data_IF_832430171679
#
_entry.id   IF_832430171679
#
_cell.length_a   1.000
_cell.length_b   1.000
_cell.length_c   1.000
_cell.angle_alpha   90.00
_cell.angle_beta   90.00
_cell.angle_gamma   90.00
#
_symmetry.space_group_name_H-M   'P 1'
#
loop_
_entity.id
_entity.type
_entity.pdbx_description
1 polymer ?
2 non-polymer ?
3 non-polymer ?
4 non-polymer ?
5 water ?
#
# COMPACT_ATOMS: atom_id res chain seq x y z
N UNK A 7 -20.70 15.14 -12.39
CA UNK A 7 -19.73 14.13 -12.78
C UNK A 7 -18.31 14.67 -12.91
N UNK A 8 -17.35 13.89 -12.43
CA UNK A 8 -15.93 14.21 -12.53
C UNK A 8 -15.25 13.43 -13.65
N UNK A 9 -15.99 13.18 -14.72
CA UNK A 9 -15.54 12.24 -15.74
C UNK A 9 -14.69 12.91 -16.83
N UNK A 10 -14.75 14.23 -16.91
CA UNK A 10 -14.01 15.00 -17.93
C UNK A 10 -12.81 15.73 -17.34
N UNK A 11 -11.73 15.89 -18.13
CA UNK A 11 -10.56 16.60 -17.60
C UNK A 11 -10.89 18.06 -17.36
N UNK A 12 -10.48 18.58 -16.20
CA UNK A 12 -10.80 19.96 -15.84
C UNK A 12 -10.18 20.95 -16.82
N UNK A 13 -10.87 22.05 -17.08
CA UNK A 13 -10.25 23.15 -17.82
C UNK A 13 -9.24 23.83 -16.92
N UNK A 14 -8.18 24.39 -17.49
CA UNK A 14 -7.19 25.10 -16.68
C UNK A 14 -7.75 26.44 -16.26
N UNK A 15 -7.84 26.68 -14.93
CA UNK A 15 -8.37 27.91 -14.36
C UNK A 15 -7.34 29.06 -14.35
N UNK A 16 -7.83 30.27 -14.09
CA UNK A 16 -7.00 31.46 -14.17
C UNK A 16 -6.17 31.60 -12.90
N UNK A 17 -6.74 31.10 -11.82
CA UNK A 17 -6.05 31.02 -10.54
C UNK A 17 -6.23 29.61 -10.00
N UNK A 18 -5.81 29.38 -8.76
CA UNK A 18 -5.64 28.03 -8.25
C UNK A 18 -6.93 27.24 -8.00
N UNK A 19 -6.89 25.95 -8.32
CA UNK A 19 -8.05 25.10 -8.12
C UNK A 19 -7.62 23.64 -7.96
N UNK A 20 -8.32 22.92 -7.10
CA UNK A 20 -8.17 21.47 -6.98
C UNK A 20 -9.40 20.83 -7.59
N UNK A 21 -9.19 19.86 -8.47
CA UNK A 21 -10.32 19.19 -9.12
C UNK A 21 -10.11 17.69 -9.16
N UNK A 22 -11.21 16.96 -9.37
CA UNK A 22 -11.17 15.51 -9.41
C UNK A 22 -11.41 14.99 -10.79
N UNK A 23 -10.66 13.95 -11.17
CA UNK A 23 -10.88 13.29 -12.43
C UNK A 23 -11.06 11.81 -12.18
N UNK A 24 -12.27 11.31 -12.41
CA UNK A 24 -12.57 9.89 -12.26
C UNK A 24 -12.70 9.27 -13.63
N UNK A 25 -11.74 8.42 -13.99
CA UNK A 25 -11.68 7.85 -15.34
C UNK A 25 -10.89 6.56 -15.28
N UNK A 26 -11.22 5.60 -16.16
CA UNK A 26 -10.57 4.29 -16.11
C UNK A 26 -9.10 4.29 -16.44
N UNK A 27 -8.41 3.27 -15.94
CA UNK A 27 -7.03 3.05 -16.30
C UNK A 27 -6.88 2.84 -17.81
N UNK A 28 -5.94 3.55 -18.41
CA UNK A 28 -5.69 3.48 -19.84
C UNK A 28 -6.53 4.41 -20.70
N UNK A 29 -7.47 5.12 -20.08
CA UNK A 29 -8.45 5.92 -20.83
C UNK A 29 -7.91 7.25 -21.36
N UNK A 30 -6.72 7.63 -20.94
CA UNK A 30 -6.14 8.91 -21.33
C UNK A 30 -5.80 9.86 -20.18
N UNK A 31 -6.31 9.58 -18.99
CA UNK A 31 -6.14 10.50 -17.85
C UNK A 31 -4.69 10.77 -17.50
N UNK A 32 -3.82 9.78 -17.68
CA UNK A 32 -2.41 9.96 -17.35
C UNK A 32 -1.54 10.31 -18.55
N UNK A 33 -2.13 10.40 -19.74
CA UNK A 33 -1.33 10.51 -20.94
C UNK A 33 -1.91 11.56 -21.92
N UNK A 34 -3.03 11.23 -22.56
CA UNK A 34 -3.76 12.15 -23.44
C UNK A 34 -4.10 13.48 -22.75
N UNK A 35 -4.51 13.42 -21.50
CA UNK A 35 -4.92 14.63 -20.78
C UNK A 35 -3.71 15.55 -20.55
N UNK A 36 -2.58 15.01 -20.02
CA UNK A 36 -1.44 15.91 -19.97
C UNK A 36 -0.90 16.34 -21.35
N UNK A 37 -0.96 15.47 -22.36
CA UNK A 37 -0.61 15.92 -23.70
C UNK A 37 -1.44 17.14 -24.13
N UNK A 38 -2.75 17.10 -23.89
CA UNK A 38 -3.61 18.21 -24.33
C UNK A 38 -3.32 19.50 -23.54
N UNK A 39 -3.00 19.36 -22.26
CA UNK A 39 -2.59 20.50 -21.42
C UNK A 39 -1.31 21.13 -21.95
N UNK A 40 -0.35 20.29 -22.33
CA UNK A 40 0.93 20.77 -22.84
C UNK A 40 0.77 21.42 -24.22
N UNK A 41 -0.13 20.89 -25.04
CA UNK A 41 -0.41 21.50 -26.34
C UNK A 41 -0.93 22.93 -26.18
N UNK A 42 -1.47 23.22 -25.00
CA UNK A 42 -1.98 24.56 -24.69
C UNK A 42 -0.89 25.44 -24.11
N UNK A 43 0.30 24.88 -23.92
CA UNK A 43 1.43 25.66 -23.43
C UNK A 43 1.77 25.55 -21.96
N UNK A 44 1.05 24.71 -21.22
CA UNK A 44 1.29 24.54 -19.79
C UNK A 44 2.37 23.49 -19.50
N UNK A 45 3.05 23.63 -18.38
CA UNK A 45 3.96 22.57 -17.93
C UNK A 45 3.23 21.67 -16.96
N UNK A 46 3.36 20.36 -17.17
CA UNK A 46 2.53 19.41 -16.47
C UNK A 46 3.38 18.38 -15.72
N UNK A 47 3.02 18.14 -14.47
CA UNK A 47 3.65 17.09 -13.69
C UNK A 47 2.64 15.99 -13.44
N UNK A 48 3.04 14.75 -13.68
CA UNK A 48 2.17 13.62 -13.41
C UNK A 48 2.83 12.67 -12.42
N UNK A 49 2.20 12.51 -11.26
CA UNK A 49 2.71 11.68 -10.18
C UNK A 49 2.00 10.34 -10.13
N UNK A 50 2.74 9.25 -9.92
CA UNK A 50 2.14 7.92 -9.89
C UNK A 50 2.84 7.07 -8.82
N UNK A 51 2.10 6.15 -8.19
CA UNK A 51 2.75 5.33 -7.15
C UNK A 51 3.78 4.34 -7.67
N UNK A 52 3.82 4.09 -8.98
CA UNK A 52 4.61 2.96 -9.51
C UNK A 52 5.77 3.37 -10.42
N UNK A 53 6.96 2.84 -10.14
CA UNK A 53 8.10 3.07 -11.02
C UNK A 53 7.78 2.54 -12.43
N UNK A 54 7.20 1.34 -12.49
CA UNK A 54 6.88 0.71 -13.77
C UNK A 54 5.84 1.52 -14.53
N UNK A 55 4.78 1.96 -13.86
CA UNK A 55 3.77 2.74 -14.56
C UNK A 55 4.39 4.03 -15.09
N UNK A 56 5.25 4.64 -14.26
CA UNK A 56 5.89 5.90 -14.58
C UNK A 56 6.78 5.78 -15.81
N UNK A 57 7.61 4.76 -15.86
CA UNK A 57 8.39 4.53 -17.07
C UNK A 57 7.51 4.25 -18.28
N UNK A 58 6.42 3.52 -18.05
CA UNK A 58 5.55 3.14 -19.14
C UNK A 58 4.83 4.32 -19.81
N UNK A 59 4.56 5.36 -19.03
CA UNK A 59 3.94 6.57 -19.58
C UNK A 59 4.87 7.18 -20.61
N UNK A 60 6.16 7.19 -20.27
CA UNK A 60 7.20 7.71 -21.16
C UNK A 60 7.27 6.95 -22.46
N UNK A 61 7.19 5.62 -22.39
CA UNK A 61 7.19 4.81 -23.61
C UNK A 61 5.93 5.07 -24.44
N UNK A 62 4.77 5.21 -23.80
CA UNK A 62 3.55 5.49 -24.55
C UNK A 62 3.62 6.87 -25.23
N UNK A 63 4.02 7.90 -24.48
CA UNK A 63 3.96 9.26 -24.97
C UNK A 63 4.92 9.50 -26.12
N UNK A 64 6.09 8.90 -26.02
CA UNK A 64 7.10 8.92 -27.08
C UNK A 64 6.62 8.28 -28.38
N UNK A 65 6.15 7.05 -28.27
CA UNK A 65 5.83 6.26 -29.44
C UNK A 65 4.51 6.69 -30.08
N UNK A 66 3.54 7.05 -29.25
CA UNK A 66 2.23 7.43 -29.77
C UNK A 66 2.15 8.88 -30.21
N UNK A 67 2.82 9.79 -29.50
CA UNK A 67 2.62 11.20 -29.78
C UNK A 67 3.89 11.96 -30.15
N UNK A 68 5.03 11.29 -30.15
CA UNK A 68 6.29 11.95 -30.42
C UNK A 68 6.63 12.96 -29.35
N UNK A 69 6.10 12.73 -28.15
CA UNK A 69 6.41 13.52 -26.97
C UNK A 69 7.40 12.79 -26.06
N UNK A 70 8.57 13.36 -25.84
CA UNK A 70 9.55 12.74 -24.96
C UNK A 70 9.52 13.45 -23.60
N UNK A 71 8.77 12.90 -22.66
CA UNK A 71 8.61 13.57 -21.36
C UNK A 71 9.84 13.42 -20.49
N UNK A 72 9.97 14.24 -19.46
CA UNK A 72 10.91 13.95 -18.39
C UNK A 72 10.37 12.80 -17.58
N UNK A 73 11.26 11.92 -17.12
CA UNK A 73 10.87 10.73 -16.36
C UNK A 73 11.73 10.63 -15.12
N UNK A 74 11.12 10.72 -13.93
CA UNK A 74 11.90 10.76 -12.69
C UNK A 74 11.50 9.64 -11.72
N UNK A 75 12.47 8.78 -11.37
CA UNK A 75 12.28 7.72 -10.37
C UNK A 75 13.43 7.77 -9.39
N UNK A 76 13.36 6.98 -8.32
CA UNK A 76 14.43 6.92 -7.34
C UNK A 76 15.77 6.45 -7.89
N UNK A 77 15.74 5.63 -8.93
CA UNK A 77 16.94 5.14 -9.61
C UNK A 77 17.64 6.24 -10.43
N UNK A 78 16.86 6.98 -11.19
CA UNK A 78 17.43 7.99 -12.06
C UNK A 78 16.36 8.88 -12.66
N UNK A 79 16.79 10.07 -13.09
CA UNK A 79 15.89 11.00 -13.76
C UNK A 79 16.33 11.17 -15.19
N UNK A 80 15.38 11.14 -16.12
CA UNK A 80 15.70 11.41 -17.50
C UNK A 80 15.08 12.76 -17.84
N UNK A 81 15.91 13.70 -18.30
CA UNK A 81 15.43 15.05 -18.57
C UNK A 81 15.54 15.35 -20.06
N UNK A 82 14.43 15.74 -20.67
CA UNK A 82 14.41 16.11 -22.08
C UNK A 82 14.18 17.60 -22.26
N UNK A 83 13.80 18.29 -21.19
CA UNK A 83 13.44 19.69 -21.29
C UNK A 83 12.04 19.91 -21.86
N UNK A 84 11.29 18.84 -22.09
CA UNK A 84 9.91 18.95 -22.54
C UNK A 84 8.97 19.39 -21.43
N UNK A 85 7.72 19.74 -21.79
CA UNK A 85 6.80 20.36 -20.83
C UNK A 85 6.10 19.37 -19.92
N UNK A 86 6.24 18.08 -20.19
CA UNK A 86 5.60 17.08 -19.36
C UNK A 86 6.65 16.27 -18.62
N UNK A 87 6.40 16.10 -17.33
CA UNK A 87 7.26 15.33 -16.45
C UNK A 87 6.45 14.23 -15.75
N UNK A 88 6.88 12.97 -15.88
CA UNK A 88 6.34 11.88 -15.06
C UNK A 88 7.31 11.59 -13.92
N UNK A 89 6.79 11.49 -12.70
CA UNK A 89 7.61 11.15 -11.55
C UNK A 89 6.83 10.19 -10.67
N UNK A 90 7.53 9.35 -9.92
CA UNK A 90 6.90 8.64 -8.82
C UNK A 90 6.62 9.63 -7.68
N UNK A 91 5.70 9.27 -6.79
CA UNK A 91 5.46 10.10 -5.61
C UNK A 91 6.71 10.17 -4.75
N UNK A 92 7.40 9.03 -4.61
CA UNK A 92 8.65 8.98 -3.84
C UNK A 92 9.73 9.88 -4.37
N UNK A 93 9.94 9.86 -5.69
CA UNK A 93 10.99 10.69 -6.26
C UNK A 93 10.62 12.17 -6.13
N UNK A 94 9.34 12.48 -6.31
CA UNK A 94 8.83 13.84 -6.12
C UNK A 94 9.14 14.36 -4.71
N UNK A 95 8.91 13.53 -3.71
CA UNK A 95 9.20 13.89 -2.31
C UNK A 95 10.71 14.08 -2.10
N UNK A 96 11.49 13.14 -2.61
CA UNK A 96 12.95 13.20 -2.50
C UNK A 96 13.51 14.44 -3.19
N UNK A 97 12.84 14.91 -4.24
CA UNK A 97 13.26 16.11 -4.96
C UNK A 97 12.85 17.41 -4.25
N UNK A 98 12.16 17.30 -3.11
CA UNK A 98 11.79 18.48 -2.36
C UNK A 98 10.36 18.97 -2.60
N UNK A 99 9.55 18.16 -3.27
CA UNK A 99 8.16 18.52 -3.50
C UNK A 99 8.04 19.60 -4.57
N UNK A 100 7.11 20.53 -4.38
CA UNK A 100 6.94 21.59 -5.38
C UNK A 100 8.03 22.65 -5.23
N UNK A 101 9.20 22.39 -5.81
CA UNK A 101 10.25 23.40 -5.89
C UNK A 101 9.92 24.36 -7.03
N UNK A 102 8.69 24.88 -7.00
CA UNK A 102 8.15 25.70 -8.07
C UNK A 102 8.81 27.07 -8.18
N UNK A 103 8.42 27.86 -9.18
CA UNK A 103 7.34 27.53 -10.09
C UNK A 103 7.70 26.68 -11.29
N UNK A 104 7.88 25.39 -11.05
CA UNK A 104 8.24 24.47 -12.09
C UNK A 104 7.01 24.10 -12.95
N UNK A 105 5.90 23.73 -12.31
CA UNK A 105 4.76 23.20 -13.07
C UNK A 105 3.50 24.05 -12.93
N UNK A 106 2.71 24.11 -14.00
CA UNK A 106 1.41 24.81 -13.97
C UNK A 106 0.31 23.89 -13.48
N UNK A 107 0.41 22.63 -13.87
CA UNK A 107 -0.59 21.63 -13.57
C UNK A 107 0.07 20.40 -12.96
N UNK A 108 -0.49 19.92 -11.87
CA UNK A 108 0.00 18.70 -11.24
C UNK A 108 -1.11 17.69 -11.17
N UNK A 109 -0.88 16.56 -11.82
CA UNK A 109 -1.85 15.51 -11.79
C UNK A 109 -1.36 14.45 -10.82
N UNK A 110 -2.11 14.27 -9.75
CA UNK A 110 -1.88 13.17 -8.84
C UNK A 110 -2.66 11.94 -9.29
N UNK A 111 -1.98 11.05 -10.01
CA UNK A 111 -2.61 9.87 -10.57
C UNK A 111 -2.73 8.78 -9.49
N UNK A 112 -3.71 7.91 -9.66
CA UNK A 112 -4.05 6.86 -8.68
C UNK A 112 -4.14 7.43 -7.28
N UNK A 113 -4.87 8.53 -7.14
CA UNK A 113 -4.89 9.32 -5.91
C UNK A 113 -5.71 8.63 -4.83
N UNK A 114 -6.30 7.48 -5.16
CA UNK A 114 -6.91 6.61 -4.16
C UNK A 114 -5.85 5.78 -3.42
N UNK A 115 -4.62 5.75 -3.94
CA UNK A 115 -3.60 4.88 -3.37
C UNK A 115 -3.33 5.22 -1.90
N UNK A 116 -3.29 4.18 -1.08
CA UNK A 116 -3.14 4.36 0.35
C UNK A 116 -1.80 3.86 0.85
N UNK A 117 -0.79 3.79 -0.02
CA UNK A 117 0.54 3.54 0.51
C UNK A 117 1.07 4.88 1.03
N UNK A 118 1.98 4.83 2.00
CA UNK A 118 2.40 6.03 2.71
C UNK A 118 3.05 7.07 1.81
N UNK A 119 3.82 6.61 0.83
CA UNK A 119 4.49 7.52 -0.11
C UNK A 119 3.48 8.32 -0.95
N UNK A 120 2.43 7.67 -1.40
CA UNK A 120 1.40 8.36 -2.16
C UNK A 120 0.69 9.41 -1.32
N UNK A 121 0.31 9.03 -0.10
CA UNK A 121 -0.39 9.92 0.82
C UNK A 121 0.42 11.15 1.17
N UNK A 122 1.67 10.95 1.55
CA UNK A 122 2.54 12.06 1.86
C UNK A 122 2.81 12.90 0.61
N UNK A 123 2.97 12.22 -0.53
CA UNK A 123 3.18 12.92 -1.79
C UNK A 123 2.02 13.84 -2.14
N UNK A 124 0.81 13.30 -2.05
CA UNK A 124 -0.39 14.06 -2.39
C UNK A 124 -0.63 15.23 -1.42
N UNK A 125 -0.42 14.99 -0.13
CA UNK A 125 -0.48 16.06 0.86
C UNK A 125 0.55 17.15 0.58
N UNK A 126 1.72 16.74 0.13
CA UNK A 126 2.75 17.71 -0.21
C UNK A 126 2.29 18.61 -1.35
N UNK A 127 1.78 17.99 -2.40
CA UNK A 127 1.23 18.74 -3.53
C UNK A 127 0.15 19.71 -3.09
N UNK A 128 -0.78 19.22 -2.28
CA UNK A 128 -1.91 20.03 -1.88
C UNK A 128 -1.49 21.19 -0.98
N UNK A 129 -0.45 20.99 -0.17
CA UNK A 129 -0.02 22.07 0.70
C UNK A 129 0.84 23.11 -0.03
N UNK A 130 1.53 22.67 -1.09
CA UNK A 130 2.57 23.51 -1.72
C UNK A 130 2.23 24.06 -3.12
N UNK A 131 1.27 23.45 -3.81
CA UNK A 131 1.06 23.76 -5.24
C UNK A 131 0.77 25.24 -5.51
N UNK A 132 -0.18 25.80 -4.76
CA UNK A 132 -0.60 27.18 -4.98
C UNK A 132 0.56 28.15 -4.76
N UNK A 133 1.19 28.04 -3.60
CA UNK A 133 2.34 28.88 -3.25
C UNK A 133 3.47 28.72 -4.27
N UNK A 134 3.60 27.53 -4.83
CA UNK A 134 4.59 27.28 -5.87
C UNK A 134 4.18 27.80 -7.26
N UNK A 135 3.00 28.42 -7.35
CA UNK A 135 2.59 29.05 -8.59
C UNK A 135 1.86 28.17 -9.59
N UNK A 136 1.40 27.00 -9.14
CA UNK A 136 0.57 26.13 -9.97
C UNK A 136 -0.85 26.70 -10.11
N UNK A 137 -1.54 26.35 -11.18
CA UNK A 137 -2.88 26.85 -11.37
C UNK A 137 -3.93 25.75 -11.11
N UNK A 138 -3.49 24.50 -11.19
CA UNK A 138 -4.40 23.37 -11.14
C UNK A 138 -3.77 22.10 -10.56
N UNK A 139 -4.46 21.49 -9.61
CA UNK A 139 -4.12 20.15 -9.13
C UNK A 139 -5.27 19.23 -9.48
N UNK A 140 -4.97 18.13 -10.16
CA UNK A 140 -5.96 17.15 -10.55
C UNK A 140 -5.77 15.91 -9.70
N UNK A 141 -6.80 15.52 -8.95
CA UNK A 141 -6.75 14.26 -8.23
C UNK A 141 -7.43 13.19 -9.09
N UNK A 142 -6.64 12.33 -9.74
CA UNK A 142 -7.16 11.39 -10.72
C UNK A 142 -7.11 9.98 -10.21
N UNK A 143 -8.20 9.24 -10.43
CA UNK A 143 -8.26 7.84 -10.06
C UNK A 143 -9.32 7.10 -10.86
N UNK A 144 -9.07 5.82 -11.09
CA UNK A 144 -10.08 4.94 -11.64
C UNK A 144 -10.92 4.31 -10.54
N UNK A 145 -10.53 4.52 -9.29
CA UNK A 145 -11.23 3.92 -8.14
C UNK A 145 -11.47 4.94 -7.03
N UNK A 146 -12.51 5.77 -7.17
CA UNK A 146 -12.74 6.80 -6.16
C UNK A 146 -13.01 6.18 -4.79
N UNK A 147 -12.61 6.87 -3.73
CA UNK A 147 -12.89 6.39 -2.37
C UNK A 147 -14.39 6.24 -2.14
N UNK A 148 -14.74 5.22 -1.37
CA UNK A 148 -16.14 4.90 -1.10
C UNK A 148 -16.72 3.96 -2.13
N UNK A 149 -15.94 3.66 -3.17
CA UNK A 149 -16.36 2.68 -4.20
C UNK A 149 -16.72 1.32 -3.60
N UNK A 150 -17.78 0.71 -4.13
CA UNK A 150 -18.12 -0.64 -3.75
C UNK A 150 -18.08 -1.56 -4.97
N UNK A 151 -17.96 -2.85 -4.72
CA UNK A 151 -17.98 -3.82 -5.81
C UNK A 151 -19.36 -3.82 -6.44
N UNK A 152 -19.40 -3.70 -7.76
CA UNK A 152 -20.66 -3.67 -8.48
C UNK A 152 -20.84 -4.94 -9.31
N UNK A 153 -22.09 -5.24 -9.61
CA UNK A 153 -22.41 -6.45 -10.34
C UNK A 153 -21.73 -6.49 -11.71
N UNK A 154 -21.34 -7.69 -12.11
CA UNK A 154 -20.62 -7.88 -13.36
C UNK A 154 -21.52 -8.69 -14.28
N UNK A 155 -21.70 -8.25 -15.53
CA UNK A 155 -22.67 -8.96 -16.38
C UNK A 155 -22.26 -10.39 -16.70
N UNK A 156 -20.97 -10.71 -16.65
CA UNK A 156 -20.55 -12.05 -17.03
C UNK A 156 -20.22 -12.97 -15.87
N UNK A 157 -20.55 -12.55 -14.66
CA UNK A 157 -20.15 -13.36 -13.51
C UNK A 157 -21.31 -13.63 -12.57
N UNK A 158 -21.60 -14.91 -12.38
CA UNK A 158 -22.67 -15.36 -11.51
C UNK A 158 -22.11 -15.51 -10.10
N UNK A 159 -22.71 -14.81 -9.15
CA UNK A 159 -22.22 -14.78 -7.78
C UNK A 159 -23.12 -15.63 -6.90
N UNK A 160 -22.50 -16.59 -6.21
CA UNK A 160 -23.21 -17.55 -5.40
C UNK A 160 -22.60 -17.65 -4.02
N UNK A 161 -23.36 -17.26 -2.99
CA UNK A 161 -22.85 -17.35 -1.61
C UNK A 161 -22.57 -18.79 -1.22
N UNK A 162 -21.51 -18.98 -0.43
CA UNK A 162 -21.29 -20.27 0.23
C UNK A 162 -22.31 -20.44 1.35
N UNK A 163 -22.71 -21.69 1.60
CA UNK A 163 -23.54 -21.99 2.75
C UNK A 163 -22.71 -22.76 3.76
N UNK A 164 -23.38 -23.41 4.70
CA UNK A 164 -22.67 -24.26 5.64
C UNK A 164 -22.73 -25.71 5.18
N UNK A 165 -23.52 -25.94 4.14
CA UNK A 165 -23.53 -27.23 3.46
C UNK A 165 -22.27 -27.46 2.63
N UNK A 166 -21.50 -28.47 2.98
CA UNK A 166 -20.35 -28.84 2.18
C UNK A 166 -19.35 -29.69 2.94
N UNK A 167 -18.53 -30.44 2.20
CA UNK A 167 -17.56 -31.34 2.82
C UNK A 167 -16.33 -30.60 3.31
N UNK A 168 -15.96 -29.53 2.61
CA UNK A 168 -14.72 -28.83 2.88
C UNK A 168 -14.94 -27.56 3.69
N UNK A 169 -14.48 -27.56 4.95
CA UNK A 169 -14.61 -26.38 5.81
C UNK A 169 -13.81 -25.21 5.25
N UNK A 170 -14.42 -24.04 5.12
CA UNK A 170 -13.76 -22.90 4.50
C UNK A 170 -14.18 -21.59 5.17
N UNK A 171 -13.31 -21.07 6.02
CA UNK A 171 -13.49 -19.76 6.67
C UNK A 171 -14.90 -19.54 7.27
N UNK A 172 -15.42 -20.54 7.95
CA UNK A 172 -16.71 -20.41 8.60
C UNK A 172 -17.86 -20.96 7.78
N UNK A 173 -17.60 -21.19 6.50
CA UNK A 173 -18.58 -21.81 5.63
C UNK A 173 -18.05 -23.13 5.14
N UNK A 174 -18.69 -23.68 4.11
CA UNK A 174 -18.25 -24.94 3.54
C UNK A 174 -18.20 -24.87 2.03
N UNK A 175 -17.33 -25.66 1.43
CA UNK A 175 -17.30 -25.85 -0.01
C UNK A 175 -17.78 -27.26 -0.32
N UNK A 176 -18.87 -27.39 -1.10
CA UNK A 176 -19.25 -28.71 -1.60
C UNK A 176 -18.20 -29.20 -2.60
N UNK A 177 -17.80 -30.47 -2.49
CA UNK A 177 -16.75 -30.96 -3.37
C UNK A 177 -17.21 -30.98 -4.83
N UNK A 178 -18.50 -31.19 -5.06
CA UNK A 178 -19.04 -31.31 -6.42
C UNK A 178 -18.77 -30.03 -7.21
N UNK A 179 -18.55 -28.95 -6.47
CA UNK A 179 -18.45 -27.62 -7.03
C UNK A 179 -17.04 -27.29 -7.56
N UNK A 180 -16.05 -28.08 -7.15
CA UNK A 180 -14.69 -27.92 -7.63
C UNK A 180 -14.13 -29.21 -8.24
N UNK A 181 -14.96 -30.25 -8.34
CA UNK A 181 -14.51 -31.49 -9.00
C UNK A 181 -14.83 -31.42 -10.50
N UNK A 182 -13.77 -31.37 -11.31
CA UNK A 182 -13.91 -31.16 -12.73
C UNK A 182 -13.96 -29.67 -13.02
N UNK A 183 -13.14 -29.23 -13.96
CA UNK A 183 -13.02 -27.82 -14.28
C UNK A 183 -11.77 -27.20 -13.66
N UNK A 184 -11.61 -25.91 -13.87
CA UNK A 184 -10.44 -25.23 -13.34
C UNK A 184 -10.91 -24.14 -12.38
N UNK A 185 -10.48 -24.24 -11.13
CA UNK A 185 -11.00 -23.37 -10.08
C UNK A 185 -9.89 -22.71 -9.28
N UNK A 186 -10.14 -21.48 -8.83
CA UNK A 186 -9.18 -20.71 -8.08
C UNK A 186 -9.72 -20.33 -6.69
N UNK A 187 -9.05 -20.80 -5.64
CA UNK A 187 -9.47 -20.47 -4.29
C UNK A 187 -8.50 -19.51 -3.62
N UNK A 188 -8.99 -18.33 -3.23
CA UNK A 188 -8.14 -17.36 -2.52
C UNK A 188 -8.16 -17.59 -1.02
N UNK A 189 -6.98 -17.85 -0.47
CA UNK A 189 -6.79 -17.91 0.97
C UNK A 189 -5.90 -16.75 1.42
N UNK A 190 -6.02 -16.38 2.69
CA UNK A 190 -5.35 -15.19 3.21
C UNK A 190 -3.86 -15.41 3.47
N UNK A 191 -3.44 -16.67 3.60
CA UNK A 191 -2.07 -17.00 3.98
C UNK A 191 -1.50 -18.21 3.22
N UNK A 192 -0.18 -18.27 3.14
CA UNK A 192 0.51 -19.37 2.49
C UNK A 192 0.23 -20.68 3.21
N UNK A 193 0.10 -20.61 4.54
CA UNK A 193 -0.18 -21.81 5.32
C UNK A 193 -1.57 -22.36 5.01
N UNK A 194 -2.56 -21.47 4.89
CA UNK A 194 -3.89 -21.92 4.52
C UNK A 194 -3.89 -22.54 3.13
N UNK A 195 -3.05 -22.01 2.25
CA UNK A 195 -2.96 -22.52 0.89
C UNK A 195 -2.40 -23.94 0.90
N UNK A 196 -1.37 -24.15 1.72
CA UNK A 196 -0.77 -25.47 1.88
C UNK A 196 -1.72 -26.45 2.55
N UNK A 197 -2.42 -25.98 3.58
CA UNK A 197 -3.37 -26.84 4.28
C UNK A 197 -4.52 -27.29 3.39
N UNK A 198 -5.12 -26.33 2.67
CA UNK A 198 -6.26 -26.62 1.82
C UNK A 198 -5.85 -27.48 0.63
N UNK A 199 -4.70 -27.18 0.04
CA UNK A 199 -4.24 -27.90 -1.14
C UNK A 199 -3.91 -29.36 -0.80
N UNK A 200 -3.41 -29.57 0.42
CA UNK A 200 -3.14 -30.92 0.91
C UNK A 200 -4.47 -31.64 1.12
N UNK A 201 -5.40 -30.97 1.79
CA UNK A 201 -6.72 -31.52 2.07
C UNK A 201 -7.43 -31.94 0.79
N UNK A 202 -7.35 -31.10 -0.23
CA UNK A 202 -8.04 -31.37 -1.48
C UNK A 202 -7.38 -32.54 -2.20
N UNK A 203 -6.05 -32.57 -2.17
CA UNK A 203 -5.32 -33.68 -2.76
C UNK A 203 -5.74 -34.99 -2.12
N UNK A 204 -5.84 -35.00 -0.80
CA UNK A 204 -6.23 -36.20 -0.07
C UNK A 204 -7.63 -36.64 -0.49
N UNK A 205 -8.47 -35.69 -0.86
CA UNK A 205 -9.83 -36.02 -1.28
C UNK A 205 -9.90 -36.50 -2.74
N UNK A 206 -8.74 -36.60 -3.38
CA UNK A 206 -8.68 -37.10 -4.74
C UNK A 206 -8.74 -36.05 -5.83
N UNK A 207 -8.74 -34.78 -5.43
CA UNK A 207 -8.75 -33.66 -6.37
C UNK A 207 -7.34 -33.30 -6.83
N UNK A 208 -7.23 -32.78 -8.05
CA UNK A 208 -5.99 -32.22 -8.56
C UNK A 208 -5.83 -30.79 -8.06
N UNK A 209 -5.06 -30.61 -7.00
CA UNK A 209 -4.91 -29.28 -6.41
C UNK A 209 -3.44 -28.90 -6.23
N UNK A 210 -3.16 -27.61 -6.35
CA UNK A 210 -1.81 -27.07 -6.18
C UNK A 210 -1.85 -25.67 -5.59
N UNK A 211 -0.94 -25.41 -4.65
CA UNK A 211 -0.85 -24.12 -3.98
C UNK A 211 0.00 -23.15 -4.79
N UNK A 212 -0.35 -21.87 -4.77
CA UNK A 212 0.53 -20.83 -5.31
C UNK A 212 0.62 -19.62 -4.41
N UNK A 213 1.84 -19.14 -4.18
CA UNK A 213 2.06 -17.90 -3.45
C UNK A 213 3.43 -17.32 -3.78
N UNK A 214 3.76 -16.19 -3.17
CA UNK A 214 5.04 -15.51 -3.40
C UNK A 214 6.21 -16.46 -3.18
N UNK A 215 6.99 -16.68 -4.23
CA UNK A 215 8.16 -17.53 -4.12
C UNK A 215 7.91 -18.94 -4.60
N UNK A 216 7.07 -19.09 -5.61
CA UNK A 216 6.90 -20.35 -6.31
C UNK A 216 6.79 -20.07 -7.79
N UNK A 217 7.08 -21.07 -8.63
CA UNK A 217 7.05 -20.85 -10.06
C UNK A 217 5.62 -20.91 -10.59
N UNK A 218 5.35 -20.12 -11.62
CA UNK A 218 4.02 -20.06 -12.20
C UNK A 218 3.69 -21.36 -12.90
N UNK A 219 4.73 -22.10 -13.29
CA UNK A 219 4.56 -23.33 -14.05
C UNK A 219 3.99 -24.45 -13.20
N UNK A 220 4.00 -24.28 -11.88
CA UNK A 220 3.41 -25.23 -10.95
C UNK A 220 1.88 -25.25 -11.12
N UNK A 221 1.37 -24.27 -11.86
CA UNK A 221 -0.01 -24.25 -12.29
C UNK A 221 -0.12 -24.83 -13.69
N UNK A 222 -0.86 -25.94 -13.85
CA UNK A 222 -0.97 -26.54 -15.18
C UNK A 222 -1.81 -25.68 -16.13
N UNK A 223 -1.38 -25.63 -17.39
CA UNK A 223 -2.03 -24.81 -18.42
C UNK A 223 -3.34 -25.42 -18.87
N UNK A 224 -3.42 -26.73 -18.81
CA UNK A 224 -4.61 -27.48 -19.19
C UNK A 224 -4.95 -28.49 -18.12
N UNK A 225 -6.18 -28.96 -18.13
CA UNK A 225 -6.59 -30.01 -17.23
C UNK A 225 -7.36 -29.48 -16.06
N UNK A 226 -8.20 -30.34 -15.49
CA UNK A 226 -8.87 -30.03 -14.25
C UNK A 226 -7.85 -29.70 -13.18
N UNK A 227 -8.02 -28.56 -12.53
CA UNK A 227 -7.13 -28.21 -11.44
C UNK A 227 -7.87 -27.30 -10.47
N UNK A 228 -7.55 -27.43 -9.19
CA UNK A 228 -7.99 -26.46 -8.19
C UNK A 228 -6.75 -25.75 -7.67
N UNK A 229 -6.61 -24.48 -8.01
CA UNK A 229 -5.49 -23.67 -7.53
C UNK A 229 -5.85 -22.98 -6.22
N UNK A 230 -4.99 -23.13 -5.21
CA UNK A 230 -5.21 -22.50 -3.91
C UNK A 230 -4.15 -21.45 -3.70
N UNK A 231 -4.53 -20.18 -3.79
CA UNK A 231 -3.54 -19.12 -3.87
C UNK A 231 -3.81 -17.87 -3.01
N UNK A 232 -2.74 -17.12 -2.78
CA UNK A 232 -2.83 -15.79 -2.19
C UNK A 232 -2.91 -14.77 -3.32
N UNK A 233 -2.99 -13.50 -2.95
CA UNK A 233 -3.07 -12.42 -3.93
C UNK A 233 -1.80 -12.32 -4.77
N UNK A 234 -0.76 -13.07 -4.39
CA UNK A 234 0.44 -13.18 -5.20
C UNK A 234 0.14 -13.66 -6.62
N UNK A 235 -0.94 -14.41 -6.77
CA UNK A 235 -1.32 -14.97 -8.06
C UNK A 235 -1.58 -13.90 -9.11
N UNK A 236 -2.02 -12.73 -8.67
CA UNK A 236 -2.44 -11.73 -9.62
C UNK A 236 -1.30 -10.93 -10.26
N UNK A 237 -0.05 -11.29 -9.97
CA UNK A 237 1.08 -10.50 -10.47
C UNK A 237 2.25 -11.10 -11.33
N UNK A 238 2.43 -12.42 -11.47
CA UNK A 238 1.61 -13.49 -10.95
C UNK A 238 1.37 -14.54 -12.03
N UNK A 239 0.15 -14.60 -12.52
CA UNK A 239 -0.29 -15.58 -13.51
C UNK A 239 -1.32 -14.88 -14.41
N UNK A 240 -1.62 -15.44 -15.58
CA UNK A 240 -2.48 -14.71 -16.52
C UNK A 240 -3.81 -15.39 -16.82
N UNK A 241 -3.83 -16.72 -16.80
CA UNK A 241 -5.04 -17.47 -17.14
C UNK A 241 -6.24 -17.13 -16.28
N UNK A 242 -7.42 -17.52 -16.76
CA UNK A 242 -8.65 -17.33 -16.00
C UNK A 242 -9.22 -18.69 -15.61
N UNK A 243 -10.34 -18.68 -14.89
CA UNK A 243 -10.86 -19.88 -14.25
C UNK A 243 -12.37 -20.04 -14.43
N UNK A 244 -12.86 -21.28 -14.26
CA UNK A 244 -14.29 -21.58 -14.29
C UNK A 244 -15.00 -20.94 -13.09
N UNK A 245 -14.31 -20.95 -11.95
CA UNK A 245 -14.81 -20.28 -10.76
C UNK A 245 -13.69 -19.73 -9.91
N UNK A 246 -14.07 -18.74 -9.11
CA UNK A 246 -13.23 -18.19 -8.05
C UNK A 246 -13.99 -18.37 -6.74
N UNK A 247 -13.30 -18.85 -5.71
CA UNK A 247 -13.88 -18.93 -4.39
C UNK A 247 -13.03 -18.05 -3.48
N UNK A 248 -13.68 -17.06 -2.85
CA UNK A 248 -12.98 -16.01 -2.15
C UNK A 248 -13.20 -16.09 -0.64
N UNK A 249 -12.13 -16.11 0.14
CA UNK A 249 -12.27 -16.15 1.60
C UNK A 249 -12.72 -14.78 2.13
N UNK A 250 -12.62 -13.76 1.28
CA UNK A 250 -13.07 -12.40 1.60
C UNK A 250 -12.33 -11.77 2.77
N UNK A 251 -11.13 -12.25 3.04
CA UNK A 251 -10.31 -11.64 4.07
C UNK A 251 -8.94 -11.39 3.45
N UNK A 252 -8.22 -10.40 3.93
CA UNK A 252 -6.81 -10.27 3.54
C UNK A 252 -5.94 -9.84 4.71
N UNK A 253 -4.64 -9.94 4.50
CA UNK A 253 -3.65 -9.58 5.49
C UNK A 253 -3.15 -8.18 5.20
N UNK A 254 -3.19 -7.30 6.20
CA UNK A 254 -2.73 -5.93 6.02
C UNK A 254 -2.06 -5.39 7.29
N UNK A 255 -1.23 -4.38 7.10
CA UNK A 255 -0.55 -3.73 8.21
C UNK A 255 -1.51 -2.87 9.06
N UNK A 256 -1.53 -3.12 10.36
CA UNK A 256 -2.41 -2.37 11.24
C UNK A 256 -1.68 -1.95 12.51
N UNK A 257 -2.08 -0.84 13.10
CA UNK A 257 -1.59 -0.46 14.41
C UNK A 257 -2.61 -0.89 15.48
N UNK A 258 -2.09 -1.36 16.60
CA UNK A 258 -2.90 -1.75 17.74
C UNK A 258 -2.32 -1.02 18.94
N UNK A 259 -3.15 -0.20 19.59
CA UNK A 259 -2.67 0.48 20.79
C UNK A 259 -2.83 -0.48 21.96
N UNK A 260 -1.91 -1.44 21.97
CA UNK A 260 -1.96 -2.63 22.80
C UNK A 260 -1.41 -2.41 24.20
N UNK A 261 -0.75 -1.26 24.42
CA UNK A 261 -0.26 -0.90 25.75
C UNK A 261 0.67 -1.96 26.37
N UNK A 262 1.52 -2.56 25.55
CA UNK A 262 2.43 -3.61 26.02
C UNK A 262 3.88 -3.48 25.54
N UNK A 263 4.52 -2.32 25.80
CA UNK A 263 4.13 -1.16 26.59
C UNK A 263 3.34 -0.07 25.83
N UNK A 264 3.44 0.00 24.51
CA UNK A 264 2.89 1.15 23.78
C UNK A 264 1.94 0.74 22.65
N UNK A 265 2.48 0.59 21.46
CA UNK A 265 1.65 0.19 20.34
C UNK A 265 2.33 -0.96 19.59
N UNK A 266 1.53 -1.61 18.75
CA UNK A 266 1.97 -2.71 17.92
C UNK A 266 1.63 -2.44 16.47
N UNK A 267 2.62 -2.58 15.59
CA UNK A 267 2.36 -2.54 14.15
C UNK A 267 2.73 -3.89 13.57
N UNK A 268 1.75 -4.54 12.95
CA UNK A 268 1.99 -5.85 12.39
C UNK A 268 0.97 -6.18 11.32
N UNK A 269 1.20 -7.27 10.61
CA UNK A 269 0.25 -7.72 9.59
C UNK A 269 -0.86 -8.50 10.26
N UNK A 270 -2.08 -8.11 9.95
CA UNK A 270 -3.28 -8.59 10.62
C UNK A 270 -4.29 -9.03 9.57
N UNK A 271 -5.06 -10.07 9.89
CA UNK A 271 -6.23 -10.44 9.09
C UNK A 271 -7.36 -9.42 9.27
N UNK A 272 -7.90 -8.92 8.16
CA UNK A 272 -8.99 -7.92 8.18
C UNK A 272 -10.03 -8.21 7.10
N UNK A 273 -11.23 -7.59 7.22
CA UNK A 273 -12.21 -7.69 6.12
C UNK A 273 -11.65 -7.15 4.80
N UNK A 274 -11.92 -7.84 3.70
CA UNK A 274 -11.47 -7.39 2.40
C UNK A 274 -12.26 -6.17 1.94
N UNK A 275 -11.67 -5.28 1.15
CA UNK A 275 -12.43 -4.14 0.65
C UNK A 275 -12.87 -4.33 -0.81
N UNK A 276 -13.60 -3.37 -1.34
CA UNK A 276 -14.18 -3.45 -2.67
C UNK A 276 -13.14 -3.71 -3.75
N UNK A 277 -11.95 -3.14 -3.60
CA UNK A 277 -10.93 -3.31 -4.63
C UNK A 277 -10.44 -4.75 -4.66
N UNK A 278 -10.16 -5.30 -3.49
CA UNK A 278 -9.70 -6.66 -3.39
C UNK A 278 -10.78 -7.62 -3.93
N UNK A 279 -12.02 -7.44 -3.46
CA UNK A 279 -13.14 -8.25 -3.94
C UNK A 279 -13.28 -8.20 -5.45
N UNK A 280 -13.24 -7.00 -6.03
CA UNK A 280 -13.34 -6.86 -7.48
C UNK A 280 -12.19 -7.58 -8.21
N UNK A 281 -10.98 -7.40 -7.69
CA UNK A 281 -9.82 -8.00 -8.35
C UNK A 281 -9.85 -9.53 -8.29
N UNK A 282 -10.22 -10.09 -7.13
CA UNK A 282 -10.26 -11.54 -7.00
C UNK A 282 -11.34 -12.12 -7.87
N UNK A 283 -12.50 -11.46 -7.86
CA UNK A 283 -13.64 -11.91 -8.65
C UNK A 283 -13.29 -11.91 -10.12
N UNK A 284 -12.48 -10.95 -10.51
CA UNK A 284 -12.21 -10.71 -11.93
C UNK A 284 -11.35 -11.77 -12.59
N UNK A 285 -10.93 -12.78 -11.84
CA UNK A 285 -10.15 -13.89 -12.40
C UNK A 285 -11.02 -14.98 -13.01
N UNK A 286 -12.34 -14.77 -13.01
CA UNK A 286 -13.25 -15.66 -13.72
C UNK A 286 -14.12 -14.78 -14.62
N UNK A 287 -14.85 -15.38 -15.55
CA UNK A 287 -15.72 -14.62 -16.42
C UNK A 287 -15.07 -13.98 -17.65
N UNK A 288 -13.83 -14.36 -17.96
CA UNK A 288 -13.14 -13.86 -19.14
C UNK A 288 -13.43 -14.75 -20.36
N UNK A 289 -14.13 -14.18 -21.34
CA UNK A 289 -14.43 -14.92 -22.56
C UNK A 289 -15.54 -15.95 -22.46
N UNK A 290 -16.05 -16.18 -21.26
CA UNK A 290 -17.22 -17.04 -21.08
C UNK A 290 -17.79 -16.71 -19.72
N UNK A 291 -18.93 -17.28 -19.38
CA UNK A 291 -19.54 -16.90 -18.12
C UNK A 291 -18.74 -17.46 -16.94
N UNK A 292 -18.56 -16.65 -15.90
CA UNK A 292 -17.81 -17.06 -14.72
C UNK A 292 -18.66 -17.31 -13.49
N UNK A 293 -18.03 -17.88 -12.47
CA UNK A 293 -18.68 -18.10 -11.19
C UNK A 293 -17.82 -17.59 -10.05
N UNK A 294 -18.42 -16.78 -9.17
CA UNK A 294 -17.74 -16.28 -7.99
C UNK A 294 -18.47 -16.72 -6.72
N UNK A 295 -17.75 -17.44 -5.84
CA UNK A 295 -18.34 -17.87 -4.56
C UNK A 295 -17.66 -17.18 -3.40
N UNK A 296 -18.46 -16.80 -2.40
CA UNK A 296 -17.95 -15.95 -1.34
C UNK A 296 -18.42 -16.39 0.04
N UNK A 297 -17.58 -16.13 1.03
CA UNK A 297 -17.88 -16.42 2.42
C UNK A 297 -18.87 -15.41 2.95
N UNK A 298 -18.68 -14.15 2.57
CA UNK A 298 -19.44 -13.05 3.15
C UNK A 298 -19.79 -12.01 2.10
N UNK A 299 -20.98 -11.39 2.22
CA UNK A 299 -21.25 -10.28 1.32
C UNK A 299 -20.30 -9.18 1.70
N UNK A 300 -19.66 -8.57 0.73
CA UNK A 300 -18.77 -7.51 1.09
C UNK A 300 -19.58 -6.24 1.33
N UNK A 301 -18.90 -5.15 1.60
CA UNK A 301 -17.47 -5.13 1.82
C UNK A 301 -17.22 -3.99 2.78
N UNK A 302 -15.93 -3.73 2.99
CA UNK A 302 -15.52 -2.38 3.21
C UNK A 302 -15.54 -1.76 1.82
N UNK A 303 -16.14 -0.57 1.68
CA UNK A 303 -15.89 0.22 0.46
C UNK A 303 -14.40 0.54 0.36
N UNK A 304 -13.93 0.92 -0.81
CA UNK A 304 -12.51 1.29 -0.95
C UNK A 304 -12.25 2.65 -0.28
N UNK A 305 -10.99 2.97 -0.06
CA UNK A 305 -10.64 4.33 0.34
C UNK A 305 -10.57 4.61 1.84
N UNK A 306 -10.39 3.56 2.63
CA UNK A 306 -10.15 3.74 4.06
C UNK A 306 -8.80 3.14 4.37
N UNK A 307 -8.01 3.80 5.21
CA UNK A 307 -6.72 3.22 5.53
C UNK A 307 -6.40 3.37 7.01
N UNK A 308 -5.39 2.61 7.42
CA UNK A 308 -5.09 2.40 8.83
C UNK A 308 -4.16 3.47 9.39
N UNK A 309 -4.33 3.81 10.67
CA UNK A 309 -3.47 4.77 11.34
C UNK A 309 -1.97 4.44 11.23
N UNK A 310 -1.64 3.15 11.12
CA UNK A 310 -0.25 2.72 10.90
C UNK A 310 0.38 3.33 9.64
N UNK A 311 -0.46 3.64 8.65
CA UNK A 311 0.04 4.31 7.44
C UNK A 311 0.43 5.77 7.75
N UNK A 312 -0.29 6.41 8.67
CA UNK A 312 0.10 7.77 9.07
C UNK A 312 1.48 7.71 9.75
N UNK A 313 1.64 6.75 10.65
CA UNK A 313 2.93 6.49 11.30
C UNK A 313 4.01 6.32 10.25
N UNK A 314 3.69 5.51 9.25
CA UNK A 314 4.64 5.22 8.20
C UNK A 314 5.04 6.47 7.43
N UNK A 315 4.14 7.45 7.34
CA UNK A 315 4.47 8.72 6.68
C UNK A 315 5.49 9.53 7.49
N UNK A 316 5.32 9.57 8.81
CA UNK A 316 6.25 10.28 9.70
C UNK A 316 7.59 9.60 9.65
N UNK A 317 7.54 8.27 9.66
CA UNK A 317 8.73 7.45 9.53
C UNK A 317 9.50 7.84 8.25
N UNK A 318 8.81 7.82 7.11
CA UNK A 318 9.41 8.16 5.84
C UNK A 318 9.89 9.61 5.80
N UNK A 319 9.15 10.50 6.44
CA UNK A 319 9.58 11.88 6.49
C UNK A 319 10.94 12.02 7.14
N UNK A 320 11.10 11.34 8.27
CA UNK A 320 12.36 11.36 9.00
C UNK A 320 13.48 10.54 8.32
N UNK A 321 13.12 9.48 7.62
CA UNK A 321 14.12 8.56 7.08
C UNK A 321 14.64 8.96 5.71
N UNK A 322 13.73 9.38 4.84
CA UNK A 322 14.06 9.61 3.43
C UNK A 322 14.08 11.06 3.02
N UNK A 323 13.21 11.88 3.60
CA UNK A 323 12.95 13.18 3.00
C UNK A 323 13.30 14.38 3.88
N UNK A 324 14.05 14.14 4.95
CA UNK A 324 14.55 15.22 5.79
C UNK A 324 13.44 16.15 6.26
N UNK A 325 12.30 15.58 6.61
CA UNK A 325 11.20 16.38 7.13
C UNK A 325 11.08 16.20 8.64
N UNK A 326 10.97 17.30 9.36
CA UNK A 326 10.60 17.23 10.77
C UNK A 326 9.16 16.72 10.88
N UNK A 327 8.83 16.11 12.03
CA UNK A 327 7.43 15.71 12.26
C UNK A 327 6.43 16.85 12.06
N UNK A 328 6.79 18.08 12.43
CA UNK A 328 5.88 19.20 12.23
C UNK A 328 5.64 19.46 10.74
N UNK A 329 6.67 19.27 9.92
CA UNK A 329 6.53 19.47 8.49
C UNK A 329 5.62 18.40 7.91
N UNK A 330 5.88 17.15 8.28
CA UNK A 330 5.04 16.05 7.88
C UNK A 330 3.57 16.29 8.23
N UNK A 331 3.32 16.78 9.45
CA UNK A 331 1.94 17.08 9.86
C UNK A 331 1.28 18.10 8.95
N UNK A 332 2.01 19.13 8.56
CA UNK A 332 1.45 20.17 7.67
C UNK A 332 0.97 19.51 6.38
N UNK A 333 1.83 18.68 5.78
CA UNK A 333 1.48 18.00 4.54
C UNK A 333 0.29 17.04 4.72
N UNK A 334 0.30 16.26 5.80
CA UNK A 334 -0.77 15.29 5.99
C UNK A 334 -2.09 15.99 6.33
N UNK A 335 -2.00 17.14 6.99
CA UNK A 335 -3.19 17.94 7.31
C UNK A 335 -3.90 18.38 6.03
N UNK A 336 -3.12 18.80 5.04
CA UNK A 336 -3.70 19.25 3.79
C UNK A 336 -4.44 18.08 3.10
N UNK A 337 -3.87 16.89 3.22
CA UNK A 337 -4.47 15.67 2.68
C UNK A 337 -5.79 15.34 3.37
N UNK A 338 -5.76 15.33 4.69
CA UNK A 338 -6.97 14.99 5.45
C UNK A 338 -8.06 16.05 5.23
N UNK A 339 -7.66 17.31 5.07
CA UNK A 339 -8.64 18.39 4.86
C UNK A 339 -9.25 18.44 3.47
N UNK A 340 -8.62 17.78 2.51
CA UNK A 340 -9.12 17.80 1.15
C UNK A 340 -10.22 16.75 0.98
N UNK A 341 -11.43 17.18 0.64
CA UNK A 341 -12.48 16.18 0.43
C UNK A 341 -12.29 15.34 -0.83
N UNK A 342 -12.77 14.10 -0.80
CA UNK A 342 -12.75 13.24 -1.97
C UNK A 342 -11.56 12.28 -2.04
N UNK A 343 -10.77 12.26 -0.98
CA UNK A 343 -9.58 11.42 -0.90
C UNK A 343 -9.80 10.27 0.10
N UNK A 344 -8.91 9.26 0.09
CA UNK A 344 -8.96 8.24 1.14
C UNK A 344 -9.01 8.84 2.55
N UNK A 345 -9.64 8.13 3.47
CA UNK A 345 -9.85 8.63 4.83
C UNK A 345 -9.25 7.72 5.90
N UNK A 346 -8.93 8.33 7.03
CA UNK A 346 -8.31 7.63 8.15
C UNK A 346 -8.57 8.41 9.43
N UNK A 347 -8.44 7.74 10.57
CA UNK A 347 -8.56 8.42 11.85
C UNK A 347 -7.55 9.55 11.92
N UNK A 348 -7.92 10.65 12.56
CA UNK A 348 -7.00 11.79 12.66
C UNK A 348 -6.05 11.56 13.83
N UNK A 349 -4.90 10.96 13.55
CA UNK A 349 -3.90 10.67 14.56
C UNK A 349 -2.63 11.47 14.33
N UNK A 350 -2.77 12.57 13.62
CA UNK A 350 -1.61 13.37 13.23
C UNK A 350 -0.86 13.92 14.45
N UNK A 351 -1.59 14.51 15.40
CA UNK A 351 -0.93 15.08 16.56
C UNK A 351 -0.24 13.98 17.35
N UNK A 352 -0.89 12.83 17.48
CA UNK A 352 -0.27 11.73 18.20
C UNK A 352 1.04 11.25 17.54
N UNK A 353 0.98 10.92 16.26
CA UNK A 353 2.17 10.39 15.61
C UNK A 353 3.27 11.44 15.56
N UNK A 354 2.91 12.71 15.36
CA UNK A 354 3.89 13.79 15.39
C UNK A 354 4.59 13.84 16.75
N UNK A 355 3.81 13.82 17.83
CA UNK A 355 4.41 13.87 19.16
C UNK A 355 5.39 12.71 19.38
N UNK A 356 5.02 11.50 18.97
CA UNK A 356 5.92 10.35 19.09
C UNK A 356 7.26 10.57 18.38
N UNK A 357 7.22 10.89 17.08
CA UNK A 357 8.47 10.98 16.33
C UNK A 357 9.32 12.15 16.81
N UNK A 358 8.66 13.16 17.39
CA UNK A 358 9.37 14.32 17.91
C UNK A 358 10.32 13.91 19.03
N UNK A 359 9.98 12.86 19.76
CA UNK A 359 10.84 12.41 20.83
C UNK A 359 11.86 11.36 20.41
N UNK A 360 11.84 10.92 19.15
CA UNK A 360 12.79 9.91 18.69
C UNK A 360 14.07 10.57 18.18
N UNK A 361 14.78 11.21 19.10
CA UNK A 361 15.96 12.00 18.76
C UNK A 361 17.26 11.18 18.81
N UNK A 362 18.25 11.66 18.06
CA UNK A 362 19.59 11.06 18.03
C UNK A 362 19.53 9.60 17.59
N UNK A 363 18.91 9.34 16.45
CA UNK A 363 18.96 8.01 15.87
C UNK A 363 20.41 7.80 15.45
N UNK A 364 20.85 6.55 15.39
CA UNK A 364 22.17 6.27 14.84
C UNK A 364 22.10 6.32 13.30
N UNK A 365 22.92 7.18 12.68
CA UNK A 365 22.85 7.37 11.23
C UNK A 365 23.17 6.08 10.46
N UNK A 366 24.13 5.31 10.96
CA UNK A 366 24.57 4.12 10.25
C UNK A 366 23.50 3.03 10.28
N UNK A 367 22.82 2.88 11.42
CA UNK A 367 21.70 1.93 11.48
C UNK A 367 20.61 2.35 10.50
N UNK A 368 20.32 3.66 10.46
CA UNK A 368 19.27 4.18 9.58
C UNK A 368 19.60 3.95 8.12
N UNK A 369 20.87 4.15 7.71
CA UNK A 369 21.22 3.90 6.32
C UNK A 369 21.12 2.41 6.02
N UNK A 370 21.42 1.59 7.01
CA UNK A 370 21.29 0.14 6.83
C UNK A 370 19.82 -0.29 6.63
N UNK A 371 18.90 0.18 7.48
CA UNK A 371 17.51 -0.23 7.34
C UNK A 371 16.89 0.39 6.08
N UNK A 372 17.33 1.59 5.72
CA UNK A 372 16.89 2.20 4.46
C UNK A 372 17.32 1.36 3.28
N UNK A 373 18.62 1.07 3.20
CA UNK A 373 19.18 0.26 2.11
C UNK A 373 18.53 -1.11 2.06
N UNK A 374 18.20 -1.67 3.23
CA UNK A 374 17.59 -2.99 3.31
C UNK A 374 16.16 -3.00 2.78
N UNK A 375 15.53 -1.84 2.73
CA UNK A 375 14.18 -1.73 2.18
C UNK A 375 13.06 -2.29 3.05
N UNK A 376 13.34 -2.64 4.30
CA UNK A 376 12.27 -3.05 5.21
C UNK A 376 11.36 -1.87 5.55
N UNK A 377 10.13 -2.18 5.96
CA UNK A 377 9.15 -1.17 6.36
C UNK A 377 9.56 -0.49 7.66
N UNK A 378 9.11 0.76 7.84
CA UNK A 378 9.46 1.55 9.02
C UNK A 378 10.96 1.57 9.29
N UNK A 379 11.76 2.01 8.30
CA UNK A 379 13.21 2.07 8.54
C UNK A 379 13.56 2.93 9.75
N UNK A 380 12.82 4.01 9.95
CA UNK A 380 13.17 4.91 11.05
C UNK A 380 12.91 4.25 12.41
N UNK A 381 11.73 3.66 12.60
CA UNK A 381 11.40 3.00 13.86
C UNK A 381 12.27 1.76 14.13
N UNK A 382 12.56 0.99 13.09
CA UNK A 382 13.44 -0.18 13.25
C UNK A 382 14.85 0.27 13.65
N UNK A 383 15.39 1.29 12.99
CA UNK A 383 16.73 1.77 13.32
C UNK A 383 16.75 2.48 14.67
N UNK A 384 15.63 3.09 15.06
CA UNK A 384 15.62 3.76 16.36
C UNK A 384 15.61 2.74 17.48
N UNK A 385 14.83 1.68 17.32
CA UNK A 385 14.85 0.60 18.28
C UNK A 385 16.24 -0.01 18.36
N UNK A 386 16.87 -0.21 17.19
CA UNK A 386 18.21 -0.78 17.12
C UNK A 386 19.23 0.13 17.82
N UNK A 387 19.05 1.44 17.65
CA UNK A 387 19.94 2.43 18.26
C UNK A 387 19.83 2.36 19.76
N UNK A 388 18.60 2.32 20.25
CA UNK A 388 18.34 2.17 21.67
C UNK A 388 18.95 0.87 22.17
N UNK A 389 18.83 -0.20 21.39
CA UNK A 389 19.37 -1.49 21.81
C UNK A 389 20.88 -1.41 21.97
N UNK A 390 21.56 -0.90 20.94
CA UNK A 390 23.02 -0.81 20.97
C UNK A 390 23.50 0.06 22.12
N UNK A 391 22.85 1.20 22.34
CA UNK A 391 23.27 2.09 23.42
C UNK A 391 23.05 1.50 24.80
N UNK A 392 22.20 0.50 24.89
CA UNK A 392 22.01 -0.17 26.16
C UNK A 392 22.73 -1.52 26.18
N UNK A 393 23.49 -1.80 25.12
CA UNK A 393 24.14 -3.09 24.91
C UNK A 393 23.16 -4.25 25.12
N UNK A 394 21.93 -4.08 24.65
CA UNK A 394 20.87 -5.08 24.78
C UNK A 394 20.51 -5.70 23.43
N UNK A 395 20.03 -6.96 23.43
CA UNK A 395 19.57 -7.63 22.21
C UNK A 395 18.30 -7.00 21.64
N UNK A 396 18.08 -7.14 20.32
CA UNK A 396 16.84 -6.70 19.69
C UNK A 396 15.65 -7.56 20.16
N UNK A 397 14.40 -7.12 19.91
CA UNK A 397 13.21 -7.88 20.30
C UNK A 397 13.28 -9.33 19.83
N UNK A 398 13.86 -9.55 18.65
CA UNK A 398 14.08 -10.91 18.13
C UNK A 398 15.26 -10.89 17.17
N UNK A 399 15.56 -12.04 16.57
CA UNK A 399 16.64 -12.04 15.58
C UNK A 399 16.09 -12.22 14.18
N UNK A 400 14.83 -11.86 14.00
CA UNK A 400 14.26 -11.65 12.67
C UNK A 400 15.19 -10.77 11.82
N UNK A 401 15.13 -10.93 10.51
CA UNK A 401 15.95 -10.17 9.55
C UNK A 401 15.86 -8.67 9.74
N UNK A 402 14.71 -8.21 10.22
CA UNK A 402 14.47 -6.85 10.68
C UNK A 402 15.64 -6.24 11.46
N UNK A 403 16.19 -7.03 12.38
CA UNK A 403 17.16 -6.53 13.34
C UNK A 403 18.58 -6.83 12.88
N UNK A 404 18.72 -6.99 11.57
CA UNK A 404 19.98 -7.30 10.88
C UNK A 404 21.17 -6.46 11.33
N UNK A 405 20.97 -5.15 11.47
CA UNK A 405 22.08 -4.25 11.76
C UNK A 405 22.76 -4.57 13.08
N UNK A 406 22.10 -5.35 13.93
CA UNK A 406 22.67 -5.66 15.24
C UNK A 406 23.41 -6.97 15.24
N UNK A 407 23.53 -7.59 14.08
CA UNK A 407 24.11 -8.94 14.04
C UNK A 407 25.59 -8.95 14.40
N UNK A 408 26.35 -7.95 13.94
CA UNK A 408 27.79 -7.91 14.24
C UNK A 408 28.04 -7.79 15.73
N UNK A 409 27.07 -7.19 16.42
CA UNK A 409 27.22 -6.89 17.85
C UNK A 409 26.69 -7.99 18.75
N UNK A 410 26.06 -9.00 18.14
CA UNK A 410 25.37 -10.08 18.84
C UNK A 410 26.14 -10.63 20.06
N UNK A 411 27.44 -10.96 19.94
CA UNK A 411 28.14 -11.51 21.11
C UNK A 411 28.20 -10.60 22.34
N UNK A 412 27.92 -9.31 22.19
CA UNK A 412 28.06 -8.39 23.32
C UNK A 412 26.72 -7.80 23.77
N UNK A 413 25.65 -8.19 23.10
CA UNK A 413 24.31 -7.76 23.49
C UNK A 413 23.72 -8.80 24.45
N UNK A 414 23.22 -8.35 25.59
CA UNK A 414 22.68 -9.26 26.59
C UNK A 414 21.68 -8.56 27.53
N UNK A 415 20.95 -9.34 28.32
CA UNK A 415 19.89 -8.82 29.14
C UNK A 415 18.59 -8.60 28.40
N UNK A 416 17.64 -7.89 29.03
CA UNK A 416 16.32 -7.68 28.41
C UNK A 416 16.32 -6.57 27.34
N UNK A 417 15.43 -6.70 26.36
CA UNK A 417 15.26 -5.66 25.36
C UNK A 417 14.53 -4.45 25.93
N UNK A 418 15.11 -3.25 25.77
CA UNK A 418 14.35 -2.05 26.11
C UNK A 418 13.32 -1.78 24.99
N UNK A 419 12.16 -2.39 25.12
CA UNK A 419 11.10 -2.33 24.11
C UNK A 419 10.43 -0.95 24.04
N UNK A 420 10.55 -0.32 22.87
CA UNK A 420 9.87 0.96 22.60
C UNK A 420 8.43 0.77 22.13
N UNK A 421 8.21 -0.32 21.40
CA UNK A 421 6.98 -0.62 20.66
C UNK A 421 7.21 -1.98 20.02
N UNK A 422 6.19 -2.53 19.36
CA UNK A 422 6.30 -3.86 18.78
C UNK A 422 6.08 -3.84 17.28
N UNK A 423 7.06 -4.37 16.53
CA UNK A 423 7.01 -4.33 15.06
C UNK A 423 6.96 -5.74 14.48
N UNK A 424 6.77 -6.72 15.35
CA UNK A 424 6.76 -8.11 14.93
C UNK A 424 6.77 -8.93 16.20
N UNK A 425 7.05 -10.23 16.06
CA UNK A 425 7.05 -11.14 17.20
C UNK A 425 8.15 -10.81 18.19
N UNK A 426 7.83 -11.02 19.47
CA UNK A 426 8.76 -10.76 20.56
C UNK A 426 9.39 -12.07 21.03
N UNK A 427 10.71 -12.13 21.08
CA UNK A 427 11.36 -13.39 21.40
C UNK A 427 12.46 -13.24 22.45
N UNK A 428 12.47 -12.09 23.12
CA UNK A 428 13.37 -11.88 24.24
C UNK A 428 12.63 -11.29 25.44
N UNK A 429 13.22 -11.41 26.63
CA UNK A 429 12.77 -10.69 27.81
C UNK A 429 12.79 -9.18 27.54
N UNK A 430 11.85 -8.46 28.13
CA UNK A 430 11.76 -7.02 27.93
C UNK A 430 11.89 -6.22 29.23
N UNK A 431 12.37 -5.00 29.09
CA UNK A 431 12.29 -4.04 30.17
C UNK A 431 11.52 -2.84 29.64
N UNK A 432 10.73 -2.22 30.51
CA UNK A 432 9.94 -1.06 30.10
C UNK A 432 10.48 0.23 30.74
N UNK A 433 11.70 0.18 31.24
CA UNK A 433 12.23 1.32 31.98
C UNK A 433 12.82 2.40 31.10
N UNK A 434 13.03 2.13 29.81
CA UNK A 434 13.73 3.11 28.98
C UNK A 434 12.93 4.42 28.87
N UNK A 435 13.64 5.55 29.01
CA UNK A 435 13.05 6.88 28.90
C UNK A 435 12.16 7.08 27.67
N UNK A 436 12.52 6.49 26.53
CA UNK A 436 11.74 6.68 25.32
C UNK A 436 10.45 5.90 25.39
N UNK A 437 10.51 4.74 26.03
CA UNK A 437 9.31 3.94 26.23
C UNK A 437 8.32 4.76 27.03
N UNK A 438 8.81 5.35 28.13
CA UNK A 438 7.98 6.20 28.96
C UNK A 438 7.47 7.38 28.15
N UNK A 439 8.34 7.95 27.32
CA UNK A 439 7.94 9.07 26.49
C UNK A 439 6.75 8.70 25.56
N UNK A 440 6.84 7.55 24.91
CA UNK A 440 5.81 7.17 23.94
C UNK A 440 4.49 6.82 24.66
N UNK A 441 4.58 6.19 25.82
CA UNK A 441 3.39 5.93 26.63
C UNK A 441 2.65 7.22 26.95
N UNK A 442 3.43 8.26 27.25
CA UNK A 442 2.87 9.57 27.60
C UNK A 442 2.23 10.24 26.38
N UNK A 443 2.84 10.08 25.21
CA UNK A 443 2.24 10.56 23.96
C UNK A 443 0.83 9.97 23.80
N UNK A 444 0.69 8.69 24.15
CA UNK A 444 -0.58 8.00 24.06
C UNK A 444 -1.61 8.55 25.06
N UNK A 445 -1.18 8.73 26.31
CA UNK A 445 -2.04 9.31 27.35
C UNK A 445 -2.41 10.76 27.11
N UNK A 446 -1.60 11.47 26.33
CA UNK A 446 -1.80 12.90 26.17
C UNK A 446 -2.73 13.20 24.99
N UNK A 447 -3.16 12.15 24.30
CA UNK A 447 -4.01 12.31 23.13
C UNK A 447 -5.38 11.67 23.36
N UNK A 448 -6.44 12.47 23.34
CA UNK A 448 -7.79 11.95 23.60
C UNK A 448 -8.26 10.94 22.55
N UNK A 449 -7.77 11.07 21.32
CA UNK A 449 -8.15 10.16 20.25
C UNK A 449 -7.51 8.79 20.45
N UNK A 450 -6.32 8.78 21.06
CA UNK A 450 -5.61 7.52 21.26
C UNK A 450 -5.89 6.93 22.65
N UNK A 451 -5.88 7.77 23.68
CA UNK A 451 -6.14 7.32 25.05
C UNK A 451 -7.58 6.82 25.21
#
# INVERSE_FOLDING_TARGET
RSPVFTDNSSPPAVPQSFQVAHLHAPTGSGKSTKVPAAYAAQGYKVLVLNPSVAATLGFGVYMSKAHGIDPNIRTGVRAITTGGPITYSTYGKFLADGGCSGGAYDIIICDECHSTDSTSILGIGTVLDQAETAGARLVVLATATPPGSVTVSHPNIEEVALSNTGEIPFYGKAIPIEVIRGGRHLIFCHSKKKCDELAAKLSALGLNAVAYYRGLDVSVIPTSGDVVVVATDALMTGYTGDFDSVIDCNTCVTQTVDFSLDPTFTIDTTTVPQDAVSRSQRRGRTGRGRRGIYRFVTPGERPSGMFDSSVLCECYDAGCAWYELTPAETSVRLRAYLNTPGLPVCQDHLEFWESVFTGLTHIDAHFLSQTKQAGDNFPYLVAYQATVCARAQAPPPSWDQMWKSLTRLKPTLLGPTPLLYRLGALQNEVTLTHPITKYIMACMSADLEVV
#
